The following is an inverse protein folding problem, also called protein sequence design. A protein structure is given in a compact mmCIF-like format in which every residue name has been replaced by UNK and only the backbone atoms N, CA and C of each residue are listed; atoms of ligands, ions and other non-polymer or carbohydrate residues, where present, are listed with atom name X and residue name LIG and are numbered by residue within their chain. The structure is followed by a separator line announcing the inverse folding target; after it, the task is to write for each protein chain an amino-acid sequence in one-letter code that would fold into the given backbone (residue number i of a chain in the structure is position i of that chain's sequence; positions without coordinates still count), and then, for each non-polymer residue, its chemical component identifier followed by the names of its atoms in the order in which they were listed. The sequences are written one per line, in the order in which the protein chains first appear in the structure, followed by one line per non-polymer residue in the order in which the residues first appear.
data_IF_132917822858
#
_entry.id   IF_132917822858
#
_cell.length_a   1.000
_cell.length_b   1.000
_cell.length_c   1.000
_cell.angle_alpha   90.00
_cell.angle_beta   90.00
_cell.angle_gamma   90.00
#
_symmetry.space_group_name_H-M   'P 1'
#
loop_
_entity.id
_entity.type
_entity.pdbx_description
1 polymer ?
#
# COMPACT_ATOMS: atom_id res chain seq x y z
N UNK A 1 30.97 0.78 37.51
CA UNK A 1 31.37 0.27 36.60
C UNK A 1 31.00 -1.16 35.94
N UNK A 2 30.67 -1.69 36.84
CA UNK A 2 29.73 -2.36 36.63
C UNK A 2 28.30 -2.70 35.61
N UNK A 3 27.72 -1.63 35.40
CA UNK A 3 26.19 -1.78 34.68
C UNK A 3 26.29 -1.43 33.34
N UNK A 4 27.56 -1.14 32.50
CA UNK A 4 27.85 -1.15 30.84
C UNK A 4 27.81 -2.21 30.51
N UNK A 5 28.49 -3.37 31.24
CA UNK A 5 28.56 -5.28 30.66
C UNK A 5 27.17 -5.47 30.41
N UNK A 6 26.60 -5.52 31.49
CA UNK A 6 25.10 -5.97 31.59
C UNK A 6 24.45 -5.32 30.47
N UNK A 7 24.64 -4.22 30.48
CA UNK A 7 23.00 -3.81 28.96
C UNK A 7 23.87 -4.11 28.03
N UNK A 8 25.42 -4.48 27.70
CA UNK A 8 26.10 -4.72 26.51
C UNK A 8 25.55 -6.37 25.99
N UNK A 9 26.11 -7.02 27.32
CA UNK A 9 25.33 -8.25 27.40
C UNK A 9 23.64 -8.48 26.87
N UNK A 10 22.89 -7.29 27.38
CA UNK A 10 21.49 -7.45 27.09
C UNK A 10 20.88 -6.80 25.58
N UNK A 11 21.87 -6.45 25.04
CA UNK A 11 21.80 -5.40 23.51
C UNK A 11 21.64 -6.50 23.12
N UNK A 12 23.29 -7.41 23.03
CA UNK A 12 23.06 -8.65 22.18
C UNK A 12 22.23 -9.78 22.36
N UNK A 13 21.61 -9.92 23.09
CA UNK A 13 20.95 -10.86 23.48
C UNK A 13 19.68 -10.35 23.03
N UNK A 14 19.16 -9.29 22.65
CA UNK A 14 17.85 -8.47 22.34
C UNK A 14 17.94 -7.47 21.57
N UNK A 15 18.98 -7.63 20.35
CA UNK A 15 18.99 -7.29 19.23
C UNK A 15 18.48 -7.97 18.08
N UNK A 16 17.58 -7.77 17.14
CA UNK A 16 17.28 -8.84 16.08
C UNK A 16 17.75 -8.07 14.56
N UNK A 17 18.37 -8.92 13.99
CA UNK A 17 18.72 -8.07 12.73
C UNK A 17 18.06 -9.04 11.43
N UNK A 18 16.98 -8.92 10.54
CA UNK A 18 16.60 -9.20 9.88
C UNK A 18 17.67 -8.64 8.34
N UNK A 19 18.23 -9.68 8.03
CA UNK A 19 19.27 -10.03 7.14
C UNK A 19 18.30 -9.86 5.28
N UNK A 20 19.36 -9.10 4.71
CA UNK A 20 18.67 -8.77 3.23
C UNK A 20 17.77 -7.61 3.21
N UNK A 21 16.98 -7.43 4.56
CA UNK A 21 16.38 -6.04 4.42
C UNK A 21 17.10 -4.50 4.93
N UNK A 22 18.03 -4.30 5.25
CA UNK A 22 18.84 -3.75 6.05
C UNK A 22 17.64 -2.99 7.63
N UNK A 23 17.18 -3.76 7.80
CA UNK A 23 16.15 -3.52 9.26
C UNK A 23 16.59 -4.67 10.46
N UNK A 24 17.04 -3.82 11.61
CA UNK A 24 17.23 -3.70 12.64
C UNK A 24 16.07 -3.61 13.99
N UNK A 25 16.57 -4.26 14.84
CA UNK A 25 15.18 -3.98 16.15
C UNK A 25 15.91 -4.08 17.31
N UNK A 26 16.18 -3.12 18.72
CA UNK A 26 16.84 -3.29 19.50
C UNK A 26 15.32 -3.37 20.92
N UNK A 27 15.25 -4.48 21.65
CA UNK A 27 14.15 -4.47 22.59
C UNK A 27 14.82 -4.42 23.87
N UNK A 28 15.48 -4.17 24.27
CA UNK A 28 16.93 -4.30 25.03
C UNK A 28 16.49 -3.44 26.52
N UNK A 29 15.78 -2.32 25.96
CA UNK A 29 15.96 -1.01 26.19
C UNK A 29 13.82 -1.19 27.21
N UNK A 30 12.86 -2.27 26.40
CA UNK A 30 12.09 -1.93 26.83
C UNK A 30 11.08 -2.58 27.93
N UNK A 31 12.22 -2.90 29.03
CA UNK A 31 11.88 -2.95 30.76
C UNK A 31 11.28 -4.37 30.87
N UNK A 32 10.98 -5.42 30.06
CA UNK A 32 10.49 -6.68 30.45
C UNK A 32 11.78 -7.62 31.05
N UNK A 33 11.17 -8.98 31.74
CA UNK A 33 12.38 -9.51 32.12
C UNK A 33 12.42 -11.15 31.57
N UNK A 34 12.97 -11.79 31.55
CA UNK A 34 12.78 -13.07 31.38
C UNK A 34 11.83 -13.99 31.75
N UNK A 35 11.19 -14.24 32.63
CA UNK A 35 10.33 -14.63 32.82
C UNK A 35 8.88 -14.24 32.48
N UNK A 36 8.33 -13.11 32.30
CA UNK A 36 7.68 -12.38 31.64
C UNK A 36 7.83 -12.98 29.94
N UNK A 37 8.89 -12.65 29.62
CA UNK A 37 8.79 -13.45 27.85
C UNK A 37 8.91 -14.82 28.23
N UNK A 38 9.17 -15.79 28.60
CA UNK A 38 8.78 -16.89 28.69
C UNK A 38 7.37 -17.33 29.11
N UNK A 39 6.48 -16.72 29.58
CA UNK A 39 4.94 -16.65 29.73
C UNK A 39 4.41 -16.36 28.43
N UNK A 40 5.32 -15.64 27.68
CA UNK A 40 4.82 -15.14 26.02
C UNK A 40 4.62 -16.15 25.30
N UNK A 41 5.65 -17.11 25.01
CA UNK A 41 6.27 -18.22 24.35
C UNK A 41 5.33 -19.10 23.75
N UNK A 42 4.31 -19.16 24.59
CA UNK A 42 2.86 -20.34 24.10
C UNK A 42 1.85 -19.48 23.29
N UNK A 43 1.35 -18.62 23.50
CA UNK A 43 0.53 -17.17 22.72
C UNK A 43 1.04 -17.21 21.73
N UNK A 44 2.62 -16.81 21.66
CA UNK A 44 3.25 -16.34 20.54
C UNK A 44 3.25 -17.39 19.48
N UNK A 45 3.36 -18.88 19.90
CA UNK A 45 3.32 -20.02 19.05
C UNK A 45 2.53 -20.38 18.47
N UNK A 46 0.87 -19.91 19.21
CA UNK A 46 -0.14 -20.57 18.85
C UNK A 46 -0.70 -18.63 17.62
N UNK A 47 0.17 -17.79 18.18
CA UNK A 47 -0.42 -16.51 16.71
C UNK A 47 0.68 -17.11 15.65
N UNK A 48 1.90 -17.42 15.39
CA UNK A 48 1.86 -17.82 14.43
C UNK A 48 1.54 -19.21 13.37
N UNK A 49 0.98 -20.38 14.00
CA UNK A 49 -0.27 -21.16 13.57
C UNK A 49 -1.37 -20.61 13.36
N UNK A 50 -2.12 -19.52 13.78
CA UNK A 50 -3.02 -19.21 13.07
C UNK A 50 -2.66 -18.30 11.82
N UNK A 51 -1.19 -17.23 12.40
CA UNK A 51 -1.00 -17.02 10.70
C UNK A 51 -0.47 -17.58 9.60
N UNK A 52 -0.15 -18.55 10.11
CA UNK A 52 -0.19 -20.08 8.81
C UNK A 52 -1.23 -20.59 8.44
N UNK A 53 -2.64 -20.86 9.27
CA UNK A 53 -3.84 -20.78 8.36
C UNK A 53 -4.49 -19.37 7.69
N UNK A 54 -4.51 -18.32 8.43
CA UNK A 54 -4.69 -17.37 7.23
C UNK A 54 -4.18 -16.72 6.04
N UNK A 55 -2.95 -17.36 6.10
CA UNK A 55 -2.17 -17.31 4.56
C UNK A 55 -2.59 -18.47 3.80
N UNK A 56 -2.86 -19.50 4.45
CA UNK A 56 -3.72 -20.67 3.91
C UNK A 56 -5.28 -20.39 3.09
N UNK A 57 -5.37 -19.39 3.40
CA UNK A 57 -6.81 -18.91 2.81
C UNK A 57 -8.01 -19.25 4.11
N UNK A 58 -7.41 -19.03 5.14
CA UNK A 58 -8.72 -19.51 5.86
C UNK A 58 -9.42 -18.12 6.25
N UNK A 59 -10.56 -18.02 6.36
CA UNK A 59 -11.93 -17.04 6.89
C UNK A 59 -11.21 -16.60 8.03
N UNK A 60 -11.30 -15.14 8.02
CA UNK A 60 -10.23 -14.48 9.00
C UNK A 60 -11.06 -13.96 9.29
N UNK A 61 -12.00 -13.11 8.77
CA UNK A 61 -13.54 -11.78 9.49
C UNK A 61 -14.69 -13.03 9.46
N UNK A 62 -15.23 -13.17 10.57
CA UNK A 62 -16.60 -14.30 10.50
C UNK A 62 -17.71 -13.28 10.02
N UNK A 63 -17.79 -12.12 10.23
CA UNK A 63 -18.43 -11.15 10.34
C UNK A 63 -19.12 -10.87 8.24
N UNK A 64 -17.78 -10.92 7.58
CA UNK A 64 -17.81 -10.67 6.64
C UNK A 64 -17.77 -11.49 5.42
N UNK A 65 -17.35 -13.23 6.03
CA UNK A 65 -17.16 -14.15 5.35
C UNK A 65 -16.04 -14.27 4.29
N UNK A 66 -14.87 -13.06 4.75
CA UNK A 66 -13.59 -12.99 4.06
C UNK A 66 -12.62 -13.68 4.20
N UNK A 67 -11.34 -13.86 3.23
CA UNK A 67 -9.79 -14.24 3.84
C UNK A 67 -9.39 -12.20 4.03
N UNK A 68 -8.02 -12.94 4.57
CA UNK A 68 -7.44 -11.87 4.36
C UNK A 68 -5.70 -12.52 3.67
N UNK A 69 -5.38 -11.82 1.90
CA UNK A 69 -4.47 -12.27 1.01
C UNK A 69 -3.76 -11.29 0.83
N UNK A 70 -3.44 -10.04 1.30
CA UNK A 70 -2.17 -8.81 0.91
C UNK A 70 -1.01 -9.59 1.35
N UNK A 71 -0.54 -10.71 1.40
CA UNK A 71 0.61 -11.63 1.94
C UNK A 71 0.74 -12.00 0.25
N UNK A 72 -0.07 -12.39 -0.44
CA UNK A 72 -0.49 -13.21 -1.61
C UNK A 72 0.26 -12.08 -2.90
N UNK A 73 -0.36 -10.86 -2.81
CA UNK A 73 0.22 -9.98 -3.80
C UNK A 73 1.84 -9.49 -3.98
N UNK A 74 2.55 -10.23 -2.71
CA UNK A 74 4.00 -9.62 -2.23
C UNK A 74 4.66 -11.51 -3.07
N UNK A 75 3.93 -12.09 -2.56
CA UNK A 75 4.09 -13.60 -3.06
C UNK A 75 2.93 -14.47 -3.56
N UNK A 76 2.97 -14.33 -4.94
CA UNK A 76 1.79 -14.90 -5.03
C UNK A 76 1.96 -16.70 -5.60
N UNK A 77 3.20 -16.86 -5.03
CA UNK A 77 3.35 -18.66 -4.88
C UNK A 77 2.69 -19.18 -3.48
N UNK A 78 2.36 -18.37 -2.69
CA UNK A 78 1.62 -18.89 -1.35
C UNK A 78 0.01 -18.51 -1.56
N UNK A 79 -0.42 -18.38 -2.57
CA UNK A 79 -2.26 -17.94 -3.12
C UNK A 79 -2.40 -18.95 -2.59
N UNK A 80 -3.69 -19.38 -1.98
CA UNK A 80 -4.68 -21.23 -1.64
C UNK A 80 -4.72 -21.55 -2.88
N UNK A 81 -5.00 -20.95 -4.04
CA UNK A 81 -5.64 -21.53 -5.06
C UNK A 81 -4.72 -20.76 -6.61
N UNK A 82 -4.76 -21.53 -7.26
CA UNK A 82 -4.18 -21.33 -8.99
C UNK A 82 -5.06 -20.04 -9.40
N UNK A 83 -6.02 -19.95 -8.80
CA UNK A 83 -6.90 -18.73 -9.64
C UNK A 83 -6.74 -16.99 -9.09
N UNK A 84 -6.44 -17.51 -8.11
CA UNK A 84 -6.01 -16.06 -7.01
C UNK A 84 -4.15 -16.33 -7.65
N UNK A 85 -3.43 -16.95 -7.49
CA UNK A 85 -1.82 -16.77 -7.90
C UNK A 85 -2.40 -15.61 -9.31
N UNK A 86 -2.63 -16.53 -10.67
CA UNK A 86 -2.48 -15.88 -11.87
C UNK A 86 -3.41 -14.86 -12.06
N UNK A 87 -4.52 -14.50 -10.97
CA UNK A 87 -5.21 -12.90 -11.56
C UNK A 87 -4.06 -11.91 -10.46
N UNK A 88 -2.83 -12.60 -9.65
CA UNK A 88 -2.49 -11.47 -8.88
C UNK A 88 -1.55 -11.39 -10.27
N UNK A 89 -0.48 -12.31 -10.76
CA UNK A 89 0.36 -11.77 -11.73
C UNK A 89 -0.18 -11.51 -13.25
N UNK A 90 -1.60 -11.83 -13.67
CA UNK A 90 -2.00 -11.39 -14.66
C UNK A 90 -2.04 -9.61 -14.45
N UNK A 91 -2.81 -9.06 -13.28
CA UNK A 91 -2.51 -7.79 -12.61
C UNK A 91 -1.14 -6.54 -12.50
N UNK A 92 -0.75 -7.62 -12.00
CA UNK A 92 0.75 -7.17 -11.71
C UNK A 92 1.62 -6.86 -13.45
N UNK A 93 1.24 -7.47 -13.86
CA UNK A 93 2.04 -7.60 -16.02
C UNK A 93 0.98 -6.43 -16.61
N UNK A 94 -0.51 -6.10 -16.33
CA UNK A 94 -0.97 -5.24 -16.85
C UNK A 94 -0.75 -4.15 -16.24
N UNK A 95 -0.55 -3.82 -15.06
CA UNK A 95 -0.09 -2.53 -14.46
C UNK A 95 1.09 -1.85 -14.49
N UNK A 96 2.34 -2.89 -14.91
CA UNK A 96 3.32 -2.43 -16.07
C UNK A 96 3.16 -2.38 -17.10
N UNK A 97 2.34 -2.71 -18.11
CA UNK A 97 2.49 -2.40 -19.62
C UNK A 97 1.64 -1.16 -19.65
N UNK A 98 0.44 -1.05 -18.92
CA UNK A 98 -0.08 -0.16 -18.46
C UNK A 98 0.64 1.55 -18.29
N UNK A 99 1.27 1.41 -17.16
CA UNK A 99 2.21 2.32 -16.90
C UNK A 99 3.13 2.50 -17.79
N UNK A 100 4.19 1.43 -18.55
CA UNK A 100 5.37 1.91 -19.42
C UNK A 100 4.49 2.69 -20.37
N UNK A 101 3.60 2.78 -20.87
CA UNK A 101 2.89 2.71 -22.09
C UNK A 101 2.23 4.53 -21.78
N UNK A 102 1.53 4.93 -20.54
CA UNK A 102 1.53 6.15 -20.32
C UNK A 102 3.12 7.07 -20.07
N UNK A 103 4.06 6.57 -19.25
CA UNK A 103 5.37 7.39 -19.61
C UNK A 103 6.21 7.88 -20.77
N UNK A 104 5.84 6.53 -21.55
CA UNK A 104 6.38 6.62 -23.12
C UNK A 104 5.30 7.02 -23.80
N UNK A 105 4.81 7.61 -23.81
CA UNK A 105 3.74 8.42 -24.24
C UNK A 105 3.05 7.54 -25.57
N UNK A 106 2.54 6.18 -25.67
CA UNK A 106 1.70 5.70 -26.18
C UNK A 106 0.36 5.80 -25.42
N UNK A 107 0.00 6.01 -24.58
CA UNK A 107 -1.23 6.30 -24.01
C UNK A 107 -0.81 7.76 -23.30
N UNK A 108 -1.57 8.85 -24.07
CA UNK A 108 -1.23 10.44 -24.15
C UNK A 108 -2.86 11.20 -23.85
N UNK A 109 -3.07 12.07 -23.08
CA UNK A 109 -4.34 12.97 -23.22
C UNK A 109 -4.55 13.67 -24.67
N UNK A 110 -6.10 13.62 -24.50
CA UNK A 110 -6.64 13.77 -25.86
C UNK A 110 -5.85 15.48 -26.12
N UNK A 111 -5.29 15.97 -25.24
CA UNK A 111 -5.04 17.61 -25.67
C UNK A 111 -3.94 17.90 -25.17
N UNK A 112 -2.60 17.08 -25.05
CA UNK A 112 -1.19 17.02 -24.52
C UNK A 112 -0.52 15.94 -25.46
N UNK A 113 1.02 16.07 -25.47
CA UNK A 113 1.44 15.10 -25.84
C UNK A 113 2.18 14.30 -25.22
N UNK A 114 1.78 13.85 -23.67
CA UNK A 114 2.26 12.85 -22.65
C UNK A 114 1.63 13.59 -21.52
N UNK A 115 1.11 12.83 -20.44
CA UNK A 115 0.93 12.67 -19.19
C UNK A 115 2.45 13.61 -18.69
N UNK A 116 2.21 14.12 -17.57
CA UNK A 116 3.17 14.46 -16.89
C UNK A 116 3.02 14.59 -15.50
N UNK A 117 1.60 14.78 -15.31
CA UNK A 117 1.37 14.60 -14.05
C UNK A 117 0.13 13.38 -13.54
N UNK A 118 0.43 12.87 -12.08
CA UNK A 118 -1.04 12.69 -11.19
C UNK A 118 -1.91 13.09 -10.83
N UNK A 119 -3.03 12.69 -10.71
CA UNK A 119 -4.35 12.91 -9.85
C UNK A 119 -4.53 12.14 -8.91
N UNK A 120 -4.35 11.39 -7.61
CA UNK A 120 -5.02 10.16 -7.01
C UNK A 120 -5.89 11.34 -6.11
N UNK A 121 -7.40 10.28 -6.40
CA UNK A 121 -8.39 10.75 -5.30
C UNK A 121 -8.95 9.26 -5.11
N UNK A 122 -8.89 9.58 -3.85
CA UNK A 122 -9.24 8.21 -2.88
C UNK A 122 -9.24 8.83 -1.34
N UNK A 123 -9.70 8.43 -0.39
CA UNK A 123 -9.63 8.23 0.77
C UNK A 123 -8.71 7.36 1.88
N UNK A 124 -8.60 7.23 2.63
CA UNK A 124 -7.52 6.43 4.19
C UNK A 124 -6.69 5.56 3.11
N UNK A 125 -7.32 4.23 3.07
CA UNK A 125 -6.08 2.91 2.54
C UNK A 125 -6.25 3.20 1.22
N UNK A 126 -7.04 3.91 0.67
CA UNK A 126 -7.37 4.51 -0.95
C UNK A 126 -6.09 5.62 -1.26
N UNK A 127 -5.61 6.26 -0.42
CA UNK A 127 -4.77 7.47 -0.44
C UNK A 127 -3.51 7.28 0.29
N UNK A 128 -3.47 6.98 1.44
CA UNK A 128 -2.83 6.90 2.54
C UNK A 128 -0.95 6.25 2.04
N UNK A 129 -1.40 4.70 1.94
CA UNK A 129 -0.49 4.28 1.07
C UNK A 129 0.21 4.50 -0.13
N UNK A 130 -0.38 4.88 -0.92
CA UNK A 130 -0.24 5.79 -1.92
C UNK A 130 0.70 7.03 -1.79
N UNK A 131 0.30 8.07 -1.20
CA UNK A 131 1.10 8.96 -0.23
C UNK A 131 2.27 8.28 0.55
N UNK A 132 2.37 7.87 1.30
CA UNK A 132 3.19 6.90 1.84
C UNK A 132 4.42 6.71 0.77
N UNK A 133 4.42 5.95 0.09
CA UNK A 133 4.90 5.69 -1.29
C UNK A 133 5.95 7.03 -1.67
N UNK A 134 4.82 7.71 -2.10
CA UNK A 134 5.29 8.91 -3.02
C UNK A 134 6.70 9.52 -1.78
N UNK A 135 6.16 10.05 -0.77
CA UNK A 135 6.52 10.54 -0.11
C UNK A 135 8.24 10.35 0.53
N UNK A 136 8.11 8.73 1.00
CA UNK A 136 9.37 8.32 1.27
C UNK A 136 10.20 7.67 0.09
N UNK A 137 9.65 7.69 -1.14
CA UNK A 137 10.52 7.85 -2.39
C UNK A 137 10.92 8.63 -2.85
N UNK A 138 10.19 9.86 -3.11
CA UNK A 138 10.49 11.23 -3.44
C UNK A 138 12.00 11.63 -3.40
N UNK A 139 12.65 11.46 -2.57
CA UNK A 139 14.21 11.74 -2.23
C UNK A 139 14.80 10.82 -3.02
N UNK A 140 14.57 10.07 -3.73
CA UNK A 140 15.24 9.20 -4.64
C UNK A 140 16.15 9.79 -5.67
N UNK A 141 17.06 9.75 -6.00
CA UNK A 141 17.52 10.92 -7.25
C UNK A 141 16.66 10.17 -8.36
N UNK A 142 16.81 11.10 -9.49
CA UNK A 142 16.57 10.79 -10.60
C UNK A 142 16.73 9.42 -11.77
N UNK A 143 18.08 9.63 -11.35
CA UNK A 143 19.01 8.37 -12.08
C UNK A 143 18.91 7.20 -11.42
N UNK A 144 18.11 6.99 -10.49
CA UNK A 144 18.07 5.64 -9.50
C UNK A 144 16.94 5.22 -9.93
N UNK A 145 15.81 6.21 -10.20
CA UNK A 145 14.28 5.98 -10.38
C UNK A 145 14.46 5.09 -11.95
N UNK A 146 13.85 4.13 -12.23
CA UNK A 146 13.33 3.25 -13.17
C UNK A 146 13.18 4.02 -14.81
N UNK A 147 12.17 5.09 -14.78
CA UNK A 147 11.68 5.87 -15.35
C UNK A 147 11.73 7.66 -15.06
N UNK A 148 11.28 8.37 -15.57
CA UNK A 148 11.17 9.85 -15.15
C UNK A 148 9.83 9.69 -14.92
N UNK A 149 9.38 10.29 -13.39
CA UNK A 149 8.20 9.54 -12.78
C UNK A 149 7.03 10.88 -12.93
N UNK A 150 5.70 10.79 -12.99
CA UNK A 150 4.37 11.78 -12.88
C UNK A 150 4.07 12.43 -11.89
N UNK A 151 4.95 13.69 -11.76
CA UNK A 151 4.57 14.83 -10.17
C UNK A 151 2.81 14.54 -9.81
N UNK A 152 2.81 14.09 -8.62
CA UNK A 152 1.82 13.62 -8.12
C UNK A 152 1.04 14.45 -6.90
N UNK A 153 -0.69 14.54 -7.13
CA UNK A 153 -1.09 15.47 -6.63
C UNK A 153 -2.41 14.70 -5.54
N UNK A 154 -2.90 14.51 -4.70
CA UNK A 154 -3.56 14.08 -4.02
C UNK A 154 -4.81 14.55 -3.31
N UNK A 155 -6.62 14.33 -4.14
CA UNK A 155 -7.79 14.59 -2.90
C UNK A 155 -7.53 12.92 -1.97
N UNK A 156 -7.76 13.39 -1.03
CA UNK A 156 -7.72 12.67 -0.02
C UNK A 156 -8.74 13.24 1.27
N UNK A 157 -9.12 13.61 1.59
CA UNK A 157 -10.53 14.32 1.99
C UNK A 157 -11.44 15.25 0.86
N UNK A 158 -12.80 15.64 1.82
CA UNK A 158 -13.81 16.49 1.37
C UNK A 158 -13.45 17.91 1.01
N UNK A 159 -12.74 18.94 2.22
CA UNK A 159 -12.54 19.98 1.85
C UNK A 159 -12.13 20.81 0.49
N UNK A 160 -13.30 21.73 0.10
CA UNK A 160 -13.45 22.24 -1.25
C UNK A 160 -12.14 23.12 -1.44
N UNK A 161 -11.83 24.03 -0.30
CA UNK A 161 -10.73 24.88 0.09
C UNK A 161 -9.28 24.09 -0.67
N UNK A 162 -9.40 23.14 -0.28
CA UNK A 162 -8.59 21.90 -0.35
C UNK A 162 -8.06 21.73 -1.92
N UNK A 163 -8.46 21.27 -2.35
CA UNK A 163 -9.91 20.58 -3.67
C UNK A 163 -9.09 21.75 -4.47
N UNK A 164 -9.48 22.92 -4.43
CA UNK A 164 -9.39 24.45 -5.07
C UNK A 164 -8.23 24.39 -4.75
N UNK A 165 -7.13 24.51 -3.97
CA UNK A 165 -5.81 24.74 -3.91
C UNK A 165 -4.77 23.82 -4.68
N UNK A 166 -5.50 22.83 -5.07
CA UNK A 166 -4.72 21.47 -6.22
C UNK A 166 -5.19 22.10 -7.81
N UNK A 167 -6.45 22.18 -7.66
CA UNK A 167 -6.75 22.91 -9.43
C UNK A 167 -5.97 23.87 -9.54
N UNK A 168 -5.92 25.05 -8.70
CA UNK A 168 -4.62 26.08 -8.57
C UNK A 168 -3.32 25.77 -9.26
N UNK A 169 -3.05 25.31 -8.51
CA UNK A 169 -1.59 24.33 -8.64
C UNK A 169 -1.04 23.81 -10.13
N UNK A 170 -2.12 22.71 -10.42
CA UNK A 170 -2.52 22.09 -11.39
C UNK A 170 -2.60 23.01 -13.17
N UNK A 171 -3.33 24.22 -12.56
CA UNK A 171 -3.46 25.16 -13.29
C UNK A 171 -3.88 24.72 -14.71
N UNK A 172 -3.33 25.02 -15.69
CA UNK A 172 -3.10 24.80 -17.59
C UNK A 172 -2.61 23.35 -17.33
N UNK A 173 -1.63 22.57 -16.47
CA UNK A 173 -1.39 21.43 -16.35
C UNK A 173 -2.50 20.64 -16.18
N UNK A 174 -3.27 20.67 -16.06
CA UNK A 174 -4.73 19.84 -16.08
C UNK A 174 -5.22 19.20 -17.40
N UNK A 175 -4.57 19.49 -18.58
CA UNK A 175 -4.65 19.09 -20.06
C UNK A 175 -3.87 17.48 -20.19
N UNK A 176 -2.98 17.69 -19.44
CA UNK A 176 -1.54 16.58 -19.16
C UNK A 176 -1.41 15.91 -17.90
N UNK A 177 -2.89 15.95 -17.26
CA UNK A 177 -3.11 15.14 -15.89
C UNK A 177 -3.56 13.73 -15.87
N UNK A 178 -2.86 12.86 -15.30
CA UNK A 178 -4.34 11.41 -15.71
C UNK A 178 -4.88 11.43 -14.11
N UNK A 179 -5.77 11.01 -14.28
CA UNK A 179 -6.97 10.87 -12.90
C UNK A 179 -6.77 9.28 -12.41
N UNK A 180 -6.62 9.28 -11.49
CA UNK A 180 -6.33 7.88 -10.86
C UNK A 180 -7.88 7.86 -9.98
N UNK A 181 -8.77 7.22 -9.73
CA UNK A 181 -9.82 7.42 -8.78
C UNK A 181 -9.48 5.82 -8.05
N UNK A 182 -9.51 5.66 -6.52
CA UNK A 182 -9.65 4.52 -6.03
C UNK A 182 -10.65 4.62 -4.89
N UNK A 183 -11.52 3.55 -5.10
CA UNK A 183 -12.54 2.84 -4.12
C UNK A 183 -12.72 1.95 -4.04
N UNK A 184 -12.68 0.59 -3.12
CA UNK A 184 -13.06 -0.47 -2.86
C UNK A 184 -14.78 -0.70 -3.67
N UNK A 185 -15.28 -0.34 -3.13
CA UNK A 185 -17.09 -0.52 -3.17
C UNK A 185 -17.53 0.11 -4.45
N UNK A 186 -16.46 1.45 -5.35
CA UNK A 186 -17.08 2.63 -5.78
C UNK A 186 -18.20 3.13 -5.57
N UNK A 187 -18.43 3.15 -4.22
CA UNK A 187 -19.83 4.30 -3.96
C UNK A 187 -18.32 4.89 -2.43
N UNK A 188 -17.76 4.93 -2.78
CA UNK A 188 -17.19 6.18 -1.34
C UNK A 188 -17.11 7.50 -1.49
N UNK A 189 -18.40 7.78 -0.72
CA UNK A 189 -18.86 10.09 -0.91
C UNK A 189 -17.60 10.41 -0.94
N UNK A 190 -16.57 10.53 0.21
CA UNK A 190 -15.13 11.08 -0.33
C UNK A 190 -15.06 10.98 -1.88
N UNK A 191 -14.46 9.90 -2.08
CA UNK A 191 -14.06 9.62 -3.35
C UNK A 191 -14.73 10.30 -4.76
N UNK A 192 -16.20 9.63 -4.47
CA UNK A 192 -16.91 9.83 -5.43
C UNK A 192 -16.82 11.74 -5.67
N UNK A 193 -17.26 12.37 -4.73
CA UNK A 193 -16.88 13.99 -4.57
C UNK A 193 -15.84 14.50 -5.12
N UNK A 194 -14.74 13.89 -4.79
CA UNK A 194 -13.13 14.78 -5.24
C UNK A 194 -13.48 14.41 -6.86
N UNK A 195 -13.98 13.35 -7.30
CA UNK A 195 -14.43 12.80 -8.43
C UNK A 195 -14.72 14.11 -8.71
N UNK A 196 -16.28 13.77 -8.87
CA UNK A 196 -17.12 14.86 -9.39
C UNK A 196 -16.88 16.45 -9.43
N UNK A 197 -16.29 16.91 -8.52
CA UNK A 197 -15.46 18.44 -8.42
C UNK A 197 -13.89 17.96 -9.26
N UNK A 198 -13.67 16.94 -9.84
CA UNK A 198 -12.43 16.92 -10.94
C UNK A 198 -13.04 17.13 -12.08
N UNK A 199 -13.88 16.33 -12.42
CA UNK A 199 -14.68 16.51 -13.77
C UNK A 199 -15.44 17.72 -13.72
N UNK A 200 -15.70 18.66 -13.07
CA UNK A 200 -16.17 20.03 -12.92
C UNK A 200 -15.14 20.43 -13.32
N UNK A 201 -13.85 20.58 -12.36
CA UNK A 201 -12.79 21.39 -13.16
C UNK A 201 -12.25 21.05 -14.76
N UNK A 202 -12.20 19.73 -14.67
CA UNK A 202 -12.09 19.42 -16.79
C UNK A 202 -13.17 19.97 -17.25
N UNK A 203 -14.63 20.15 -17.40
CA UNK A 203 -15.22 20.72 -17.91
C UNK A 203 -15.62 22.36 -18.09
N UNK A 204 -14.66 22.97 -16.86
CA UNK A 204 -15.08 24.07 -17.04
C UNK A 204 -13.40 24.49 -18.07
N UNK A 205 -12.95 23.92 -18.53
CA UNK A 205 -11.55 24.02 -19.37
C UNK A 205 -11.95 23.16 -20.56
N UNK A 206 -13.02 22.54 -20.97
CA UNK A 206 -13.46 22.35 -22.09
C UNK A 206 -12.77 20.72 -22.44
N UNK A 207 -12.46 19.82 -21.65
CA UNK A 207 -11.45 18.79 -21.47
C UNK A 207 -12.37 17.63 -21.25
N UNK A 208 -11.73 16.16 -21.78
CA UNK A 208 -12.44 15.43 -21.40
C UNK A 208 -11.70 14.39 -20.35
N UNK A 209 -12.53 14.21 -19.42
CA UNK A 209 -11.98 13.25 -17.91
C UNK A 209 -12.09 11.96 -18.12
N UNK A 210 -12.57 11.32 -19.50
CA UNK A 210 -12.98 9.78 -19.46
C UNK A 210 -11.48 9.52 -20.26
N UNK A 211 -10.62 10.34 -20.96
CA UNK A 211 -9.62 10.19 -21.62
C UNK A 211 -8.24 10.31 -21.24
N UNK A 212 -8.67 10.79 -19.63
CA UNK A 212 -7.66 10.81 -18.95
C UNK A 212 -7.66 10.16 -17.54
N UNK A 213 -8.70 9.36 -17.11
CA UNK A 213 -9.04 8.64 -16.20
C UNK A 213 -9.01 7.30 -16.47
N UNK A 214 -8.63 6.47 -15.34
CA UNK A 214 -8.15 5.34 -14.61
C UNK A 214 -9.07 4.81 -13.52
N UNK A 215 -8.97 3.84 -13.03
CA UNK A 215 -10.28 3.02 -11.78
C UNK A 215 -9.49 2.05 -11.40
N UNK A 216 -9.25 2.16 -9.57
CA UNK A 216 -8.36 0.95 -9.26
C UNK A 216 -10.13 0.69 -8.00
N UNK A 217 -10.35 -0.44 -7.93
CA UNK A 217 -12.04 -0.37 -7.58
C UNK A 217 -12.52 -2.41 -7.80
N UNK A 218 -13.35 -2.66 -6.88
CA UNK A 218 -13.95 -3.81 -6.65
C UNK A 218 -14.76 -4.49 -8.45
N UNK A 219 -14.75 -5.15 -8.88
CA UNK A 219 -15.37 -6.03 -9.97
C UNK A 219 -16.69 -5.33 -9.66
N UNK A 220 -17.21 -5.18 -10.92
CA UNK A 220 -18.91 -5.05 -10.21
C UNK A 220 -18.99 -3.57 -10.03
N UNK A 221 -18.33 -3.15 -9.18
CA UNK A 221 -18.59 -2.24 -8.16
C UNK A 221 -19.23 -0.51 -8.97
N UNK A 222 -19.89 0.59 -8.16
CA UNK A 222 -20.29 1.59 -9.37
C UNK A 222 -19.19 2.58 -10.04
N UNK A 223 -18.16 2.55 -9.35
CA UNK A 223 -16.93 3.02 -9.93
C UNK A 223 -16.37 2.40 -11.57
N UNK A 224 -16.43 0.74 -11.54
CA UNK A 224 -16.30 -0.05 -12.55
C UNK A 224 -17.58 -0.26 -13.76
N UNK A 225 -18.42 0.03 -13.28
CA UNK A 225 -19.11 0.32 -14.34
C UNK A 225 -19.39 1.82 -14.72
N UNK A 226 -19.44 2.89 -13.96
CA UNK A 226 -19.03 4.12 -14.60
C UNK A 226 -17.84 4.14 -15.29
N UNK A 227 -17.21 3.25 -15.31
CA UNK A 227 -15.26 3.85 -15.93
C UNK A 227 -15.67 2.52 -17.20
N UNK A 228 -16.40 1.53 -17.28
CA UNK A 228 -16.44 1.15 -18.70
C UNK A 228 -17.40 1.26 -19.15
N UNK A 229 -18.25 2.01 -19.15
CA UNK A 229 -19.35 3.09 -19.58
C UNK A 229 -18.96 4.39 -20.32
N UNK A 230 -17.83 4.95 -19.57
CA UNK A 230 -17.50 6.12 -20.46
C UNK A 230 -15.83 6.20 -20.72
N UNK A 231 -15.97 4.34 -21.36
CA UNK A 231 -14.47 4.11 -21.82
C UNK A 231 -13.37 4.91 -21.87
N UNK A 232 -12.86 4.71 -19.85
CA UNK A 232 -12.28 5.42 -19.13
C UNK A 232 -10.77 4.05 -19.62
N UNK A 233 -9.67 5.07 -19.57
CA UNK A 233 -8.27 4.56 -19.78
C UNK A 233 -7.81 3.15 -19.09
N UNK A 234 -8.74 2.75 -18.14
CA UNK A 234 -8.42 1.86 -17.39
C UNK A 234 -9.14 1.55 -16.33
N UNK A 235 -9.53 -0.03 -15.97
CA UNK A 235 -10.20 -0.39 -14.83
C UNK A 235 -9.23 -1.53 -14.37
N UNK A 236 -8.78 -1.47 -13.16
CA UNK A 236 -8.00 -2.25 -12.08
C UNK A 236 -8.57 -3.24 -11.38
N UNK A 237 -8.68 -4.23 -11.02
CA UNK A 237 -9.46 -4.86 -9.64
C UNK A 237 -8.66 -4.83 -8.60
N UNK A 238 -9.62 -4.38 -7.58
CA UNK A 238 -9.14 -5.02 -5.76
C UNK A 238 -10.37 -5.68 -5.70
N UNK A 239 -9.69 -6.60 -5.10
CA UNK A 239 -10.04 -8.05 -4.35
C UNK A 239 -10.44 -7.63 -3.16
N UNK A 240 -11.79 -7.99 -2.62
CA UNK A 240 -11.99 -8.66 -1.35
C UNK A 240 -11.51 -9.27 -0.46
N UNK A 241 -10.53 -9.79 -0.44
CA UNK A 241 -9.79 -10.41 0.50
C UNK A 241 -8.49 -9.23 0.96
N UNK A 242 -8.43 -8.02 0.04
CA UNK A 242 -7.52 -6.93 0.17
C UNK A 242 -8.46 -6.02 0.57
N UNK A 243 -8.05 -5.74 2.50
CA UNK A 243 -8.46 -4.93 3.60
C UNK A 243 -7.78 -3.64 2.96
N UNK A 244 -8.74 -2.41 3.52
CA UNK A 244 -8.16 -1.03 2.49
C UNK A 244 -6.84 -0.40 3.17
N UNK A 245 -6.37 -1.02 4.65
CA UNK A 245 -5.44 -0.22 5.29
C UNK A 245 -3.82 -1.31 5.18
N UNK A 246 -4.56 -2.54 3.97
CA UNK A 246 -3.07 -3.42 3.64
C UNK A 246 -3.29 -3.39 1.51
N UNK A 247 -3.69 -2.54 1.47
CA UNK A 247 -4.17 -2.19 0.02
C UNK A 247 -2.46 -2.19 -0.80
N UNK A 248 -1.35 -1.23 -0.21
CA UNK A 248 -0.94 -0.54 -0.65
C UNK A 248 0.11 -1.74 -1.52
N UNK A 249 0.64 -2.98 -1.33
CA UNK A 249 0.81 -3.96 -2.82
C UNK A 249 -0.05 -4.33 -3.06
N UNK A 250 -0.96 -3.97 -3.99
CA UNK A 250 -2.23 -3.93 -4.76
C UNK A 250 -2.29 -2.93 -5.47
N UNK A 251 -2.75 -3.04 -6.46
CA UNK A 251 -3.34 -2.18 -7.47
C UNK A 251 -3.21 -0.45 -6.95
N UNK A 252 -3.76 -0.24 -5.99
CA UNK A 252 -3.98 1.14 -5.30
C UNK A 252 -2.54 1.23 -5.21
N UNK A 253 -1.62 0.70 -4.57
CA UNK A 253 -0.31 1.60 -4.49
C UNK A 253 0.54 1.19 -5.57
N UNK A 254 0.52 0.26 -5.94
CA UNK A 254 1.81 -0.39 -7.21
C UNK A 254 1.42 0.31 -8.42
N UNK A 255 0.02 0.93 -8.50
CA UNK A 255 -0.02 1.77 -10.01
C UNK A 255 0.44 2.96 -9.71
N UNK A 256 0.32 3.91 -8.68
CA UNK A 256 0.78 5.29 -8.81
C UNK A 256 2.35 5.09 -8.56
N UNK A 257 2.45 4.20 -7.97
CA UNK A 257 4.16 4.33 -7.85
C UNK A 257 4.71 3.95 -9.18
N UNK A 258 4.22 3.30 -9.97
CA UNK A 258 5.16 2.59 -11.27
C UNK A 258 4.60 3.64 -12.08
N UNK A 259 3.64 4.95 -12.30
CA UNK A 259 3.47 5.39 -13.01
C UNK A 259 4.58 7.07 -12.32
N UNK A 260 5.03 7.15 -10.97
CA UNK A 260 6.13 7.64 -10.05
C UNK A 260 7.47 7.66 -10.76
N UNK A 261 7.38 6.57 -11.07
CA UNK A 261 8.82 5.92 -11.57
C UNK A 261 9.48 5.24 -10.47
N UNK A 262 8.75 4.84 -9.26
CA UNK A 262 9.29 3.13 -8.42
C UNK A 262 9.18 2.16 -9.07
N UNK A 263 10.38 1.24 -8.68
CA UNK A 263 10.76 0.28 -8.95
C UNK A 263 10.08 -0.42 -8.03
N UNK A 264 8.46 -0.66 -8.46
CA UNK A 264 7.67 -1.90 -8.11
C UNK A 264 7.84 -3.31 -7.50
N UNK A 265 9.20 -4.05 -8.41
CA UNK A 265 9.34 -5.36 -8.10
C UNK A 265 10.41 -5.19 -6.86
N UNK A 266 11.14 -4.44 -6.68
CA UNK A 266 11.99 -4.13 -5.74
C UNK A 266 11.44 -3.51 -4.79
N UNK A 267 10.25 -2.98 -4.80
CA UNK A 267 9.03 -3.02 -3.16
C UNK A 267 8.73 -4.11 -2.92
N UNK A 268 7.97 -4.62 -3.66
CA UNK A 268 7.39 -5.96 -3.39
C UNK A 268 8.44 -7.30 -2.88
N UNK A 269 9.55 -7.61 -3.32
CA UNK A 269 10.47 -8.46 -3.20
C UNK A 269 10.85 -7.97 -1.56
N UNK A 270 11.31 -6.47 -1.55
CA UNK A 270 11.55 -6.41 0.14
C UNK A 270 10.61 -6.42 0.83
N UNK A 271 8.66 -6.39 0.77
CA UNK A 271 8.20 -6.49 1.22
C UNK A 271 8.10 -8.19 1.57
N UNK A 272 8.11 -9.11 0.95
CA UNK A 272 8.15 -10.31 0.54
C UNK A 272 9.16 -10.91 1.13
N UNK A 273 10.34 -10.46 2.02
CA UNK A 273 11.93 -10.97 2.13
C UNK A 273 11.26 -10.80 3.66
N UNK A 274 10.54 -9.20 4.37
CA UNK A 274 10.58 -9.33 5.71
C UNK A 274 9.50 -10.19 6.01
N UNK A 275 7.83 -10.51 4.94
CA UNK A 275 7.13 -11.59 4.83
C UNK A 275 8.11 -13.22 5.55
N UNK A 276 8.83 -13.21 4.98
CA UNK A 276 9.77 -14.55 5.14
C UNK A 276 10.52 -14.40 6.99
N UNK A 277 10.93 -13.42 7.23
CA UNK A 277 11.36 -12.22 8.64
C UNK A 277 10.58 -13.22 9.87
N UNK A 278 9.04 -12.34 9.62
CA UNK A 278 7.54 -12.51 10.26
C UNK A 278 7.49 -13.88 10.55
N UNK A 279 7.47 -14.81 9.74
CA UNK A 279 7.37 -16.19 10.03
C UNK A 279 8.30 -17.31 10.60
N UNK A 280 9.15 -16.53 10.95
CA UNK A 280 10.61 -17.19 11.90
C UNK A 280 10.12 -17.78 13.31
N UNK A 281 9.46 -19.16 13.28
CA UNK A 281 9.38 -19.52 14.65
C UNK A 281 10.08 -19.16 16.14
N UNK A 282 12.06 -18.78 16.03
CA UNK A 282 12.39 -18.11 17.10
C UNK A 282 12.22 -16.68 16.92
N UNK A 283 11.39 -16.57 17.99
CA UNK A 283 10.78 -15.45 18.11
C UNK A 283 12.04 -14.39 18.27
N UNK A 284 13.10 -15.00 19.15
CA UNK A 284 14.08 -13.44 18.94
C UNK A 284 14.55 -13.04 18.08
N UNK A 285 14.24 -13.93 16.77
CA UNK A 285 14.61 -13.44 15.18
C UNK A 285 13.65 -13.16 14.70
N UNK A 286 12.18 -13.22 14.95
CA UNK A 286 11.17 -12.98 14.35
C UNK A 286 10.95 -11.51 14.90
N UNK A 287 11.28 -9.80 14.05
CA UNK A 287 11.84 -8.51 14.22
C UNK A 287 9.65 -8.36 14.51
N UNK A 288 9.15 -8.72 13.84
CA UNK A 288 7.43 -8.49 14.08
C UNK A 288 6.44 -9.10 15.44
N UNK A 289 7.20 -10.27 15.72
CA UNK A 289 6.63 -11.12 16.71
C UNK A 289 7.19 -10.38 18.46
N UNK A 290 8.56 -9.92 18.27
CA UNK A 290 9.35 -8.91 19.21
C UNK A 290 8.73 -7.90 19.34
N UNK A 291 8.27 -6.94 18.56
CA UNK A 291 7.97 -5.65 18.32
C UNK A 291 6.37 -5.78 18.55
N UNK A 292 5.56 -6.77 18.48
CA UNK A 292 4.18 -7.32 19.27
C UNK A 292 3.86 -7.65 20.90
N UNK A 293 5.09 -8.49 20.95
CA UNK A 293 5.15 -8.74 22.39
C UNK A 293 5.71 -7.55 23.14
N UNK A 294 6.59 -6.75 22.76
CA UNK A 294 7.11 -4.97 23.13
C UNK A 294 5.90 -4.35 23.11
N UNK A 295 5.66 -4.29 22.63
CA UNK A 295 4.01 -3.38 22.75
C UNK A 295 3.18 -3.76 23.46
N UNK A 296 2.51 -4.99 23.42
CA UNK A 296 1.59 -6.32 24.43
C UNK A 296 2.19 -5.06 25.90
N UNK A 297 3.78 -5.68 26.20
CA UNK A 297 4.08 -5.31 27.52
C UNK A 297 4.40 -3.60 27.86
N UNK A 298 4.39 -3.08 26.77
CA UNK A 298 4.87 -1.35 27.07
C UNK A 298 3.06 -0.99 27.48
N UNK A 299 1.66 -1.51 26.81
CA UNK A 299 0.59 -1.22 26.75
C UNK A 299 -0.41 -1.96 28.02
N UNK A 300 0.38 -3.23 28.59
CA UNK A 300 -0.33 -4.40 30.10
C UNK A 300 -1.41 -4.68 29.00
N UNK A 301 -1.06 -5.34 27.75
CA UNK A 301 -1.73 -5.59 27.33
C UNK A 301 -3.36 -5.30 26.80
N UNK A 302 -3.72 -4.30 27.10
CA UNK A 302 -4.72 -2.94 27.09
C UNK A 302 -4.80 -1.84 26.44
N UNK A 303 -3.15 -1.36 25.64
CA UNK A 303 -3.34 -0.29 24.88
C UNK A 303 -3.18 0.64 26.10
N UNK A 304 -2.65 0.61 26.92
CA UNK A 304 -2.08 1.78 28.29
C UNK A 304 -0.91 2.74 27.69
N UNK A 305 -0.87 2.54 26.31
CA UNK A 305 0.46 3.69 25.72
C UNK A 305 0.22 3.52 24.33
N UNK A 306 0.12 4.77 23.53
CA UNK A 306 -0.16 4.72 22.32
C UNK A 306 1.60 4.60 21.57
N UNK A 307 1.31 4.11 20.46
CA UNK A 307 2.58 3.63 19.22
C UNK A 307 2.97 5.36 19.05
N UNK A 308 4.32 5.20 19.26
CA UNK A 308 4.87 6.62 18.67
C UNK A 308 5.96 6.38 17.83
#
# INVERSE_FOLDING_TARGET
MNNDLSHWKRFLEWFCQSDGTGISLDISRMGFDRSWWDTMQSSMANALVEMEKLEGGAVANPDENRMVGHYWLRNPDIAPNDEIREKIRENLDSLHHFSERVLDGRIKPPNAKRFSRLLLIGIGGSALGPQLLYQALEGIPEKEKSLSGLETFFIDNTDPEGMARIYKKLGDSLKETLVLVISKSGGTVETRNGMLETRNAFKSKNLNFAGQAVAVTGEGSLLAQLAHSEEWLGVFPMWDWVGGRTSVTSAVGLLPALLQGIDVDAFLEGAKIMDGHTRNPDIRKNPAAMLALMWHHAGSGRGDRAMV
#
